data_IF_234264303609
#
_entry.id   IF_234264303609
#
_cell.length_a   1.000
_cell.length_b   1.000
_cell.length_c   1.000
_cell.angle_alpha   90.00
_cell.angle_beta   90.00
_cell.angle_gamma   90.00
#
_symmetry.space_group_name_H-M   'P 1'
#
loop_
_entity.id
_entity.type
_entity.pdbx_description
1 polymer ?
#
# COMPACT_ATOMS: atom_id res chain seq x y z
N UNK A 1 -11.14 11.88 5.34
CA UNK A 1 -11.10 13.05 4.04
C UNK A 1 -12.11 12.43 3.27
N UNK A 2 -13.12 13.09 2.66
CA UNK A 2 -13.87 12.54 1.73
C UNK A 2 -12.99 12.70 0.06
N UNK A 3 -13.50 11.51 -0.32
CA UNK A 3 -12.66 12.07 -2.11
C UNK A 3 -13.52 12.37 -2.61
N UNK A 4 -12.75 13.81 -3.26
CA UNK A 4 -13.32 14.31 -5.04
C UNK A 4 -13.44 13.90 -5.68
N UNK A 5 -14.37 13.41 -7.12
CA UNK A 5 -14.05 12.88 -8.04
C UNK A 5 -13.26 14.38 -8.88
N UNK A 6 -12.52 13.71 -9.78
CA UNK A 6 -12.08 14.43 -10.96
C UNK A 6 -13.07 14.50 -11.80
N UNK A 7 -13.33 15.34 -12.72
CA UNK A 7 -13.66 15.46 -14.05
C UNK A 7 -12.74 14.47 -14.90
N UNK A 8 -13.34 13.91 -15.98
CA UNK A 8 -12.71 13.17 -17.12
C UNK A 8 -11.42 14.01 -18.03
N UNK A 9 -11.88 14.83 -18.03
CA UNK A 9 -10.64 16.00 -18.99
C UNK A 9 -9.49 15.84 -18.00
N UNK A 10 -9.76 16.71 -16.73
CA UNK A 10 -8.64 16.67 -15.73
C UNK A 10 -7.75 15.51 -15.38
N UNK A 11 -8.83 14.46 -15.63
CA UNK A 11 -7.76 12.69 -14.96
C UNK A 11 -6.96 12.46 -16.07
N UNK A 12 -7.64 12.68 -17.47
CA UNK A 12 -6.45 11.95 -18.19
C UNK A 12 -5.54 13.13 -18.59
N UNK A 13 -5.36 14.49 -18.43
CA UNK A 13 -4.35 15.42 -18.21
C UNK A 13 -3.16 14.50 -17.27
N UNK A 14 -3.46 14.62 -16.20
CA UNK A 14 -2.93 14.32 -14.92
C UNK A 14 -2.32 13.15 -15.33
N UNK A 15 -3.29 12.12 -16.13
CA UNK A 15 -2.72 10.68 -16.42
C UNK A 15 -1.19 10.77 -17.34
N UNK A 16 -1.54 12.00 -18.27
CA UNK A 16 -0.53 12.13 -19.01
C UNK A 16 0.16 12.69 -18.68
N UNK A 17 0.89 13.73 -17.49
CA UNK A 17 2.09 14.43 -17.08
C UNK A 17 2.46 12.96 -16.27
N UNK A 18 1.96 12.42 -15.38
CA UNK A 18 2.60 11.07 -15.07
C UNK A 18 3.27 9.79 -15.37
N UNK A 19 2.41 9.68 -17.05
CA UNK A 19 3.30 8.91 -17.94
C UNK A 19 4.41 9.25 -18.11
N UNK A 20 4.73 10.62 -18.32
CA UNK A 20 5.76 11.03 -19.07
C UNK A 20 6.92 11.33 -17.55
N UNK A 21 6.29 11.04 -16.46
CA UNK A 21 7.48 11.11 -15.50
C UNK A 21 7.88 9.34 -14.87
N UNK A 22 7.30 8.66 -16.04
CA UNK A 22 7.20 7.14 -15.95
C UNK A 22 6.35 6.31 -14.56
N UNK A 23 5.47 6.98 -14.88
CA UNK A 23 4.78 6.64 -13.04
C UNK A 23 3.30 5.80 -13.93
N UNK A 24 2.88 4.51 -13.73
CA UNK A 24 1.88 3.92 -14.62
C UNK A 24 0.87 3.52 -13.44
N UNK A 25 1.26 3.93 -12.20
CA UNK A 25 -0.18 3.19 -11.13
C UNK A 25 -1.44 3.43 -11.17
N UNK A 26 -2.53 2.84 -11.23
CA UNK A 26 -3.33 2.92 -10.92
C UNK A 26 -4.01 3.94 -10.20
N UNK A 27 -2.95 4.09 -9.01
CA UNK A 27 -3.65 5.17 -7.68
C UNK A 27 -1.96 5.87 -7.31
N UNK A 28 -1.50 7.09 -7.17
CA UNK A 28 -1.06 7.61 -6.43
C UNK A 28 -1.54 8.80 -5.56
N UNK A 29 -0.39 8.88 -4.74
CA UNK A 29 -0.97 10.54 -4.10
C UNK A 29 0.14 11.31 -4.32
N UNK A 30 -0.50 12.51 -4.91
CA UNK A 30 0.28 13.92 -5.19
C UNK A 30 0.20 14.84 -3.69
N UNK A 31 1.66 15.02 -3.12
CA UNK A 31 1.62 16.03 -2.34
C UNK A 31 1.90 17.20 -2.53
N UNK A 32 1.37 18.40 -3.04
CA UNK A 32 1.37 19.36 -3.44
C UNK A 32 2.57 20.55 -2.51
N UNK A 33 2.30 19.81 -1.27
CA UNK A 33 2.93 20.46 -0.30
C UNK A 33 5.06 20.46 -0.31
N UNK A 34 5.22 19.09 -0.32
CA UNK A 34 6.46 18.28 -0.97
C UNK A 34 6.71 18.20 -1.75
N UNK A 35 5.74 18.74 -2.81
CA UNK A 35 6.50 18.54 -4.70
C UNK A 35 6.44 16.57 -4.85
N UNK A 36 6.07 15.90 -4.27
CA UNK A 36 6.02 14.46 -4.38
C UNK A 36 4.98 14.11 -4.87
N UNK A 37 5.19 12.92 -5.92
CA UNK A 37 4.25 11.72 -6.19
C UNK A 37 4.54 10.52 -5.47
N UNK A 38 4.04 9.95 -4.43
CA UNK A 38 3.89 8.62 -4.07
C UNK A 38 3.03 8.01 -4.34
N UNK A 39 3.70 6.55 -4.85
CA UNK A 39 2.99 5.38 -5.13
C UNK A 39 2.02 4.62 -4.10
N UNK A 40 0.77 4.82 -4.32
CA UNK A 40 -0.23 4.20 -3.13
C UNK A 40 0.11 2.60 -3.45
N UNK A 41 0.91 1.89 -2.90
CA UNK A 41 1.28 0.70 -2.79
C UNK A 41 -0.52 0.21 -2.45
N UNK A 42 -1.09 -0.15 -2.82
CA UNK A 42 -1.79 -1.50 -2.49
C UNK A 42 -1.81 -1.99 -1.36
N UNK A 43 -2.22 -1.72 0.02
CA UNK A 43 -1.23 -2.10 1.63
C UNK A 43 -1.42 -3.77 1.01
N UNK A 44 -0.37 -4.16 1.19
CA UNK A 44 0.00 -5.69 1.50
C UNK A 44 -0.37 -6.58 0.52
N UNK A 45 0.37 -7.13 -0.90
CA UNK A 45 -0.24 -8.07 -1.73
C UNK A 45 -1.08 -9.37 -0.41
N UNK A 46 -1.80 -9.98 -0.83
CA UNK A 46 -2.28 -11.40 0.12
C UNK A 46 -1.36 -12.23 0.55
N UNK A 47 -0.26 -12.27 -0.52
CA UNK A 47 0.67 -12.75 -0.79
C UNK A 47 1.80 -12.29 0.51
N UNK A 48 2.12 -10.99 0.83
CA UNK A 48 2.94 -10.55 1.80
C UNK A 48 1.92 -10.60 3.09
N UNK A 49 1.09 -10.78 3.22
CA UNK A 49 0.33 -10.90 4.26
C UNK A 49 0.02 -12.94 4.80
N UNK A 50 0.88 -13.52 3.61
CA UNK A 50 0.44 -15.16 3.77
C UNK A 50 1.86 -15.91 3.92
N UNK A 51 3.11 -14.77 3.31
CA UNK A 51 4.31 -14.79 3.08
C UNK A 51 4.57 -14.35 5.22
N UNK A 52 4.01 -13.67 5.69
CA UNK A 52 3.76 -13.19 7.52
C UNK A 52 3.22 -14.20 8.03
N UNK A 53 2.60 -14.75 7.39
CA UNK A 53 1.59 -15.73 8.13
C UNK A 53 1.97 -17.07 8.34
N UNK A 54 2.62 -17.42 7.21
CA UNK A 54 3.39 -18.72 6.63
C UNK A 54 4.76 -18.62 7.39
N UNK A 55 5.27 -17.71 8.28
CA UNK A 55 6.23 -17.59 8.96
C UNK A 55 5.75 -18.10 10.51
N UNK A 56 4.72 -18.21 10.75
CA UNK A 56 4.17 -18.96 12.27
C UNK A 56 4.22 -20.67 11.84
N UNK A 57 5.69 -20.97 12.31
CA UNK A 57 5.90 -22.21 12.22
C UNK A 57 5.33 -22.96 13.58
N UNK A 58 4.46 -24.54 13.75
CA UNK A 58 4.29 -24.64 14.61
C UNK A 58 4.97 -24.66 16.16
N UNK A 59 6.32 -24.83 15.75
CA UNK A 59 7.25 -24.28 16.71
C UNK A 59 7.33 -23.00 17.58
N UNK A 60 6.84 -21.76 16.52
CA UNK A 60 6.98 -20.92 17.02
C UNK A 60 5.50 -20.27 17.60
N UNK A 61 4.84 -20.88 17.04
CA UNK A 61 3.15 -20.95 17.62
C UNK A 61 3.17 -21.50 18.93
N UNK A 62 4.07 -22.33 19.46
CA UNK A 62 4.12 -22.94 20.57
C UNK A 62 5.12 -21.98 21.93
N UNK A 63 6.19 -21.22 21.05
CA UNK A 63 7.03 -20.11 22.03
C UNK A 63 5.92 -19.20 22.07
N UNK A 64 5.21 -18.73 21.41
CA UNK A 64 4.46 -17.30 21.73
C UNK A 64 2.99 -17.64 22.36
N UNK A 65 3.00 -19.06 22.52
CA UNK A 65 1.90 -19.32 23.87
C UNK A 65 2.13 -20.03 24.90
N UNK A 66 3.66 -19.94 25.30
CA UNK A 66 4.37 -19.94 26.53
C UNK A 66 4.72 -18.92 27.08
N UNK A 67 4.97 -18.03 25.86
CA UNK A 67 5.36 -16.37 26.59
C UNK A 67 3.95 -15.54 27.28
N UNK A 68 2.49 -16.49 26.56
CA UNK A 68 1.27 -15.06 27.20
C UNK A 68 1.10 -16.49 27.91
N UNK A 69 1.13 -17.10 28.48
CA UNK A 69 0.97 -17.97 29.52
C UNK A 69 1.82 -18.01 30.89
N UNK A 70 2.71 -17.07 30.86
CA UNK A 70 3.44 -16.54 31.88
C UNK A 70 2.30 -15.38 32.45
N UNK A 71 1.39 -15.67 33.22
CA UNK A 71 0.50 -15.22 34.39
C UNK A 71 0.61 -16.17 35.79
#
# INVERSE_FOLDING_TARGET
MIPKKLDHQTAKELKAILTRLNIFNQRVTIDFGKETVEIAEDEYSIDDILEAAGTLTPERAEELLEEVNWD
#
